data_IF_660007000779
#
_entry.id   IF_660007000779
#
_cell.length_a   1.000
_cell.length_b   1.000
_cell.length_c   1.000
_cell.angle_alpha   90.00
_cell.angle_beta   90.00
_cell.angle_gamma   90.00
#
_symmetry.space_group_name_H-M   'P 1'
#
loop_
_entity.id
_entity.type
_entity.pdbx_description
1 polymer ?
#
# COMPACT_ATOMS: atom_id res chain seq x y z
N UNK A 1 -3.96 71.79 53.49
CA UNK A 1 -4.89 71.35 52.17
C UNK A 1 -3.35 69.98 51.74
N UNK A 2 -3.52 69.16 52.35
CA UNK A 2 -2.72 67.35 52.26
C UNK A 2 -3.16 67.52 50.92
N UNK A 3 -1.86 66.68 50.19
CA UNK A 3 -1.59 65.62 48.59
C UNK A 3 -1.71 64.44 49.24
N UNK A 4 -2.58 63.74 49.22
CA UNK A 4 -2.55 61.78 49.23
C UNK A 4 -2.21 61.71 47.97
N UNK A 5 -0.86 61.20 47.46
CA UNK A 5 -0.10 60.14 46.65
C UNK A 5 -0.31 58.75 46.51
N UNK A 6 -1.48 58.63 46.16
CA UNK A 6 -1.59 56.93 45.24
C UNK A 6 -0.34 56.46 44.83
N UNK A 7 0.82 55.75 45.44
CA UNK A 7 1.62 55.15 44.94
C UNK A 7 0.62 53.77 43.99
N UNK A 8 0.25 53.50 43.57
CA UNK A 8 0.15 52.28 42.37
C UNK A 8 1.21 51.57 42.23
N UNK A 9 1.34 50.26 43.18
CA UNK A 9 2.64 49.18 43.02
C UNK A 9 1.67 48.51 42.01
N UNK A 10 2.38 48.76 40.80
CA UNK A 10 2.05 47.67 39.60
C UNK A 10 2.66 46.45 39.56
N UNK A 11 1.89 45.21 40.47
CA UNK A 11 2.53 43.82 40.50
C UNK A 11 3.05 43.25 39.39
N UNK A 12 4.29 43.08 39.54
CA UNK A 12 5.27 42.78 38.42
C UNK A 12 5.42 40.78 38.58
N UNK A 13 4.42 40.23 38.69
CA UNK A 13 4.31 38.79 39.18
C UNK A 13 3.25 38.04 38.08
N UNK A 14 2.55 38.32 37.24
CA UNK A 14 1.73 37.66 36.23
C UNK A 14 2.53 37.36 34.99
N UNK A 15 3.43 37.86 34.36
CA UNK A 15 3.87 37.54 33.19
C UNK A 15 4.60 36.30 33.10
N UNK A 16 5.09 35.92 34.16
CA UNK A 16 6.56 34.62 34.37
C UNK A 16 5.53 33.17 34.25
N UNK A 17 4.49 33.52 35.04
CA UNK A 17 3.76 32.36 35.39
C UNK A 17 3.34 31.86 34.18
N UNK A 18 2.51 33.19 33.37
CA UNK A 18 2.06 32.51 32.10
C UNK A 18 2.88 32.24 30.96
N UNK A 19 4.09 32.74 30.81
CA UNK A 19 5.28 32.38 30.27
C UNK A 19 5.44 30.57 30.64
N UNK A 20 5.42 30.42 32.18
CA UNK A 20 5.97 28.94 32.03
C UNK A 20 4.31 27.84 31.72
N UNK A 21 3.33 28.22 32.01
CA UNK A 21 2.42 27.53 32.10
C UNK A 21 2.46 27.25 29.83
N UNK A 22 2.42 28.12 29.38
CA UNK A 22 2.31 28.10 28.03
C UNK A 22 3.02 26.89 27.12
N UNK A 23 4.71 27.72 27.42
CA UNK A 23 5.49 26.06 27.06
C UNK A 23 5.32 24.74 27.22
N UNK A 24 4.69 24.73 28.94
CA UNK A 24 4.07 23.40 29.21
C UNK A 24 2.83 22.76 28.41
N UNK A 25 1.96 23.68 27.90
CA UNK A 25 0.68 23.44 27.52
C UNK A 25 1.30 23.56 26.23
N UNK A 26 1.90 24.17 25.42
CA UNK A 26 2.14 23.87 23.80
C UNK A 26 3.02 22.43 24.23
N UNK A 27 3.75 21.93 24.81
CA UNK A 27 4.67 21.04 24.85
C UNK A 27 3.82 19.43 25.21
N UNK A 28 2.91 19.60 26.05
CA UNK A 28 2.06 18.33 25.89
C UNK A 28 0.85 18.65 25.49
N UNK A 29 0.71 19.27 24.49
CA UNK A 29 0.06 19.53 22.74
C UNK A 29 0.95 18.80 21.74
N UNK A 30 1.46 18.92 21.77
CA UNK A 30 2.90 18.42 20.81
C UNK A 30 2.99 17.11 21.21
N UNK A 31 3.02 16.32 22.47
CA UNK A 31 3.19 15.12 22.40
C UNK A 31 2.03 14.90 22.46
N UNK A 32 1.05 15.05 22.45
CA UNK A 32 -0.19 14.14 21.93
C UNK A 32 -0.39 13.88 21.27
N UNK A 33 -0.30 14.95 20.30
CA UNK A 33 -0.59 15.22 18.67
C UNK A 33 0.54 13.71 18.08
N UNK A 34 2.05 13.71 18.60
CA UNK A 34 2.91 13.05 18.48
C UNK A 34 2.42 11.37 18.73
N UNK A 35 1.48 11.57 19.42
CA UNK A 35 1.32 10.26 20.40
C UNK A 35 0.14 9.55 19.21
N UNK A 36 -0.99 10.65 18.99
CA UNK A 36 -1.60 10.22 17.98
C UNK A 36 -1.27 9.85 16.49
N UNK A 37 -0.16 10.32 15.97
CA UNK A 37 0.31 10.28 14.27
C UNK A 37 0.85 9.29 15.13
N UNK A 38 1.48 8.65 16.01
CA UNK A 38 2.26 7.26 15.44
C UNK A 38 1.16 6.04 15.93
N UNK A 39 0.25 6.18 16.74
CA UNK A 39 -0.64 5.74 16.68
C UNK A 39 -1.23 5.15 15.20
N UNK A 40 -1.75 6.23 14.65
CA UNK A 40 -2.44 6.20 13.55
C UNK A 40 -1.50 5.36 12.18
N UNK A 41 0.03 5.70 12.42
CA UNK A 41 0.79 4.93 11.35
C UNK A 41 0.79 3.59 11.96
N UNK A 42 0.80 2.85 12.99
CA UNK A 42 1.63 1.64 13.56
C UNK A 42 0.03 0.82 13.35
N UNK A 43 -1.45 1.53 13.41
CA UNK A 43 -2.04 0.48 13.56
C UNK A 43 -3.10 0.68 12.51
N UNK A 44 -3.38 2.20 11.88
CA UNK A 44 -4.23 2.58 10.56
C UNK A 44 -3.93 2.42 9.45
N UNK A 45 -2.84 3.60 9.29
CA UNK A 45 -2.53 3.93 7.63
C UNK A 45 -0.93 3.64 7.71
N UNK A 46 -0.36 3.17 6.73
CA UNK A 46 1.38 3.62 6.57
C UNK A 46 1.46 3.50 4.87
N UNK A 47 2.16 5.08 4.93
CA UNK A 47 2.58 5.91 3.57
C UNK A 47 3.71 4.91 2.82
N UNK A 48 3.35 4.41 1.49
CA UNK A 48 4.24 3.87 0.56
C UNK A 48 4.15 4.67 -0.68
N UNK A 49 5.52 4.93 -0.95
CA UNK A 49 5.48 5.49 -2.71
C UNK A 49 6.15 4.00 -3.15
N UNK A 50 5.32 4.18 -4.46
CA UNK A 50 5.51 2.78 -5.48
C UNK A 50 6.81 2.92 -6.30
N UNK A 51 7.85 2.03 -5.98
CA UNK A 51 9.50 2.49 -6.55
C UNK A 51 8.93 1.41 -8.22
N UNK A 52 8.32 0.96 -8.28
CA UNK A 52 8.34 -0.11 -9.72
C UNK A 52 7.40 -0.07 -10.94
N UNK A 53 6.80 -0.45 -12.17
CA UNK A 53 6.55 -0.04 -12.42
C UNK A 53 5.31 -1.54 -12.96
N UNK A 54 5.21 -2.35 -11.96
CA UNK A 54 4.67 -3.81 -11.95
C UNK A 54 3.35 -3.85 -11.92
N UNK A 55 2.80 -2.42 -11.46
CA UNK A 55 1.43 -2.24 -11.36
C UNK A 55 1.00 -1.30 -12.47
N UNK A 56 1.54 -0.97 -13.50
CA UNK A 56 0.87 -0.37 -14.64
C UNK A 56 -0.14 -1.06 -15.15
N UNK A 57 -1.07 -0.21 -15.35
CA UNK A 57 -2.01 0.98 -15.24
C UNK A 57 -2.04 1.58 -14.31
N UNK A 58 -2.45 0.67 -13.23
CA UNK A 58 -3.19 1.07 -12.05
C UNK A 58 -3.04 1.47 -10.77
N UNK A 59 -1.03 1.49 -10.82
CA UNK A 59 -0.35 2.36 -9.94
C UNK A 59 1.04 2.82 -11.01
N UNK A 60 1.69 4.04 -10.34
CA UNK A 60 2.65 4.48 -11.83
C UNK A 60 3.44 4.58 -10.57
N UNK A 61 5.12 4.28 -10.96
CA UNK A 61 5.89 4.49 -10.47
C UNK A 61 6.29 6.16 -10.12
N UNK A 62 6.51 6.66 -8.73
CA UNK A 62 6.47 7.80 -7.88
C UNK A 62 5.24 8.23 -7.32
N UNK A 63 3.75 6.99 -7.50
CA UNK A 63 2.97 7.79 -6.78
C UNK A 63 3.02 7.51 -4.92
N UNK A 64 2.16 7.85 -4.78
CA UNK A 64 2.64 7.93 -3.27
C UNK A 64 1.06 7.26 -2.80
N UNK A 65 0.73 6.61 -1.69
CA UNK A 65 -0.32 5.69 -1.26
C UNK A 65 -0.79 5.98 0.50
N UNK A 66 -1.18 5.31 0.96
CA UNK A 66 -2.00 4.86 1.85
C UNK A 66 -2.28 3.75 2.31
N UNK A 67 -1.52 3.00 2.61
CA UNK A 67 -1.76 1.40 3.20
C UNK A 67 -2.44 1.23 3.99
N UNK A 68 -3.61 0.59 4.07
CA UNK A 68 -4.47 0.12 5.64
C UNK A 68 -4.04 -1.61 6.01
N UNK A 69 -3.44 -1.04 7.53
CA UNK A 69 -2.58 -2.04 7.72
C UNK A 69 -3.73 -2.61 8.66
N UNK A 70 -4.72 -2.72 8.33
CA UNK A 70 -6.00 -3.97 9.28
C UNK A 70 -6.83 -4.26 8.32
N UNK A 71 -6.86 -4.08 7.24
CA UNK A 71 -7.94 -4.75 6.20
C UNK A 71 -7.60 -6.44 6.09
N UNK A 72 -6.16 -6.99 5.84
CA UNK A 72 -5.98 -8.29 6.18
C UNK A 72 -5.34 -8.92 7.53
N UNK A 73 -5.97 -7.91 8.72
CA UNK A 73 -5.05 -8.42 10.04
C UNK A 73 -3.67 -8.17 10.12
N UNK A 74 -3.06 -8.11 11.41
CA UNK A 74 -2.18 -7.78 11.62
C UNK A 74 -0.45 -8.93 11.85
N UNK A 75 0.36 -9.15 11.39
CA UNK A 75 1.51 -9.47 11.29
C UNK A 75 2.73 -8.67 12.05
N UNK A 76 3.68 -9.54 12.23
CA UNK A 76 4.54 -9.32 12.83
C UNK A 76 5.05 -7.79 12.03
N UNK A 77 5.07 -7.71 11.20
CA UNK A 77 5.36 -6.59 10.05
C UNK A 77 4.85 -5.33 9.79
N UNK A 78 3.41 -5.67 10.33
CA UNK A 78 3.10 -4.53 10.27
C UNK A 78 3.37 -3.56 11.66
N UNK A 79 4.04 -4.35 12.53
CA UNK A 79 4.37 -2.85 13.29
C UNK A 79 6.03 -2.33 13.21
N UNK A 80 6.19 -1.53 14.22
CA UNK A 80 7.77 -0.97 13.28
C UNK A 80 8.75 -2.05 14.04
N UNK A 81 9.91 -1.95 13.51
CA UNK A 81 10.91 -3.18 13.75
C UNK A 81 10.55 -4.62 13.61
N UNK A 82 9.11 -4.67 13.39
CA UNK A 82 8.58 -6.26 13.40
C UNK A 82 8.61 -6.36 14.90
N UNK A 83 8.35 -5.73 15.84
CA UNK A 83 7.94 -6.16 17.37
C UNK A 83 7.06 -5.48 17.74
N UNK A 84 6.04 -6.40 18.38
CA UNK A 84 6.47 -7.61 19.08
C UNK A 84 6.69 -9.04 17.90
N UNK A 85 7.47 -9.95 17.89
CA UNK A 85 7.76 -10.99 17.22
C UNK A 85 6.52 -12.16 17.76
N UNK A 86 5.85 -12.05 16.51
CA UNK A 86 4.86 -13.72 16.43
C UNK A 86 4.57 -14.15 15.19
N UNK A 87 4.17 -15.52 15.30
CA UNK A 87 3.60 -16.27 13.96
C UNK A 87 2.62 -15.79 13.80
N UNK A 88 1.93 -15.69 12.41
CA UNK A 88 0.37 -15.88 11.85
C UNK A 88 -0.60 -14.23 12.05
N UNK A 89 -1.12 -14.06 12.20
CA UNK A 89 -1.80 -12.24 12.05
C UNK A 89 -2.77 -12.39 13.08
N UNK A 90 -3.19 -11.45 13.84
CA UNK A 90 -3.76 -10.95 14.56
C UNK A 90 -5.03 -10.24 13.69
N UNK A 91 -6.25 -10.41 13.70
CA UNK A 91 -7.89 -10.62 13.21
C UNK A 91 -7.24 -10.89 12.08
N UNK A 92 -7.19 -11.63 11.06
CA UNK A 92 -6.10 -12.25 9.82
C UNK A 92 -8.02 -12.35 9.07
N UNK A 93 -7.80 -11.60 8.31
CA UNK A 93 -9.30 -11.93 6.94
C UNK A 93 -7.63 -12.34 5.62
N UNK A 94 -8.46 -13.37 5.08
CA UNK A 94 -8.13 -13.47 3.95
C UNK A 94 -8.38 -12.33 2.80
N UNK A 95 -7.30 -12.35 1.87
CA UNK A 95 -7.37 -10.94 0.75
C UNK A 95 -9.07 -11.66 -0.32
N UNK A 96 -9.35 -10.80 -0.97
CA UNK A 96 -10.84 -11.21 -1.95
C UNK A 96 -9.90 -10.60 -3.12
N UNK A 97 -10.24 -11.13 -4.64
CA UNK A 97 -9.91 -11.86 -5.36
C UNK A 97 -9.82 -10.65 -6.90
N UNK A 98 -8.97 -9.80 -6.48
CA UNK A 98 -8.89 -8.74 -7.40
C UNK A 98 -8.23 -6.96 -6.35
N UNK A 99 -7.97 -7.97 -4.70
CA UNK A 99 -7.43 -6.77 -3.86
C UNK A 99 -5.96 -6.13 -3.84
N UNK A 100 -5.34 -5.20 -4.12
CA UNK A 100 -4.02 -5.10 -3.98
C UNK A 100 -3.36 -5.03 -2.79
N UNK A 101 -2.81 -5.70 -2.71
CA UNK A 101 -1.95 -5.80 -1.98
C UNK A 101 -0.60 -5.67 -1.32
N UNK A 102 0.16 -4.93 -0.55
CA UNK A 102 1.27 -4.96 0.24
C UNK A 102 1.50 -6.01 0.96
N UNK A 103 3.12 -6.64 0.48
CA UNK A 103 3.12 -7.69 1.23
C UNK A 103 4.69 -7.90 1.75
N UNK A 104 5.61 -8.55 2.12
CA UNK A 104 6.83 -8.48 2.17
C UNK A 104 7.34 -9.87 1.46
N UNK A 105 8.38 -9.36 0.47
CA UNK A 105 8.73 -10.82 -0.40
C UNK A 105 9.19 -11.32 0.63
N UNK A 106 8.80 -12.55 0.51
CA UNK A 106 9.39 -14.01 1.32
C UNK A 106 10.61 -14.46 1.50
N UNK A 107 11.37 -14.44 0.36
CA UNK A 107 13.26 -14.42 0.24
C UNK A 107 13.98 -13.02 0.51
N UNK A 108 13.23 -12.29 0.80
CA UNK A 108 14.20 -10.91 1.54
C UNK A 108 12.69 -10.10 1.88
N UNK A 109 12.38 -10.35 3.02
CA UNK A 109 11.53 -9.35 4.09
C UNK A 109 11.94 -7.83 4.56
N UNK A 110 13.24 -7.46 3.92
CA UNK A 110 13.42 -5.99 3.49
C UNK A 110 12.51 -5.53 2.37
N UNK A 111 12.03 -6.22 1.30
CA UNK A 111 11.45 -5.82 0.31
C UNK A 111 10.29 -6.10 0.29
N UNK A 112 9.20 -4.73 -0.44
CA UNK A 112 7.99 -4.95 0.02
C UNK A 112 7.80 -4.77 -1.24
N UNK A 113 6.64 -5.86 -1.83
CA UNK A 113 6.23 -6.09 -3.19
C UNK A 113 4.27 -5.40 -3.12
N UNK A 114 3.90 -4.83 -4.27
CA UNK A 114 2.37 -4.68 -4.29
C UNK A 114 2.35 -5.66 -5.22
N UNK A 115 0.91 -5.89 -5.52
CA UNK A 115 0.56 -6.95 -6.71
C UNK A 115 -0.64 -7.08 -6.14
N UNK A 116 -1.19 -7.57 -7.20
CA UNK A 116 -2.92 -7.61 -7.43
C UNK A 116 -3.56 -9.13 -6.82
N UNK A 117 -4.30 -9.73 -5.96
CA UNK A 117 -4.73 -10.99 -5.65
C UNK A 117 -5.42 -11.80 -6.94
N UNK A 118 -5.18 -12.29 -7.48
CA UNK A 118 -5.84 -13.15 -8.54
C UNK A 118 -5.98 -14.51 -8.16
N UNK A 119 -5.28 -15.51 -7.37
CA UNK A 119 -5.56 -16.61 -6.89
C UNK A 119 -5.91 -16.86 -5.30
N UNK A 120 -6.84 -17.90 -4.89
CA UNK A 120 -6.96 -18.03 -3.52
C UNK A 120 -6.62 -19.50 -3.41
N UNK A 121 -6.63 -20.41 -2.20
CA UNK A 121 -5.95 -21.42 -1.41
C UNK A 121 -6.81 -22.41 -2.37
N UNK A 122 -6.86 -23.48 -3.15
CA UNK A 122 -7.26 -23.97 -4.01
C UNK A 122 -7.74 -23.91 -5.84
N UNK A 123 -7.01 -22.34 -5.96
CA UNK A 123 -7.55 -22.29 -7.35
C UNK A 123 -5.82 -22.76 -7.90
N UNK A 124 -6.43 -22.96 -9.51
CA UNK A 124 -5.45 -23.36 -10.61
C UNK A 124 -5.00 -21.80 -11.18
N UNK A 125 -4.61 -21.58 -11.32
CA UNK A 125 -3.79 -20.25 -12.05
C UNK A 125 -2.72 -20.88 -13.50
N UNK A 126 -3.15 -20.16 -14.47
CA UNK A 126 -2.43 -20.73 -15.79
C UNK A 126 -2.45 -19.51 -16.49
N UNK A 127 -0.92 -19.32 -17.44
CA UNK A 127 -0.85 -18.26 -18.49
C UNK A 127 -0.39 -18.41 -19.62
N UNK A 128 -1.58 -18.94 -20.74
CA UNK A 128 -1.52 -19.10 -21.60
C UNK A 128 -1.39 -18.38 -23.05
N UNK A 129 -0.46 -18.03 -23.60
CA UNK A 129 -0.30 -17.04 -24.91
C UNK A 129 -0.77 -15.47 -24.33
N UNK A 130 -0.04 -15.27 -23.12
CA UNK A 130 -0.42 -14.24 -22.38
C UNK A 130 -2.07 -14.05 -21.76
N UNK A 131 -2.64 -14.89 -21.66
CA UNK A 131 -4.20 -15.16 -21.33
C UNK A 131 -4.05 -15.69 -20.45
N UNK A 132 -4.97 -14.80 -19.09
CA UNK A 132 -4.87 -15.55 -17.73
C UNK A 132 -6.19 -16.62 -18.28
N UNK A 133 -5.67 -17.66 -17.19
CA UNK A 133 -6.57 -18.86 -16.85
C UNK A 133 -6.60 -18.82 -15.65
N UNK A 134 -7.89 -19.03 -15.03
CA UNK A 134 -8.19 -19.30 -13.79
C UNK A 134 -9.31 -20.85 -13.52
N UNK A 135 -8.71 -21.96 -12.52
CA UNK A 135 -9.41 -22.93 -12.64
C UNK A 135 -9.64 -22.93 -13.88
N UNK A 136 -9.22 -23.13 -15.11
CA UNK A 136 -9.00 -23.69 -16.22
C UNK A 136 -10.14 -23.11 -17.01
N UNK A 137 -10.47 -21.82 -16.29
CA UNK A 137 -11.40 -20.89 -17.47
C UNK A 137 -10.61 -19.81 -17.72
N UNK A 138 -11.41 -19.32 -18.89
CA UNK A 138 -10.01 -18.26 -19.61
C UNK A 138 -10.92 -17.06 -18.65
N UNK A 139 -10.00 -15.77 -18.62
CA UNK A 139 -10.37 -14.72 -18.11
C UNK A 139 -10.53 -13.85 -19.44
N UNK A 140 -11.64 -13.80 -19.62
CA UNK A 140 -12.46 -12.49 -20.59
C UNK A 140 -10.81 -11.27 -20.93
N UNK A 141 -10.46 -10.85 -21.58
CA UNK A 141 -9.33 -9.91 -22.41
C UNK A 141 -10.00 -9.15 -23.12
N UNK A 142 -10.37 -7.77 -23.09
CA UNK A 142 -10.73 -7.26 -24.04
C UNK A 142 -9.47 -5.64 -24.03
N UNK A 143 -9.50 -5.79 -25.35
CA UNK A 143 -8.18 -4.85 -25.67
C UNK A 143 -9.08 -3.08 -26.08
N UNK A 144 -8.00 -2.37 -25.25
CA UNK A 144 -8.30 -0.94 -24.97
C UNK A 144 -7.44 -0.32 -26.25
N UNK A 145 -6.71 -0.95 -26.74
CA UNK A 145 -5.79 -0.35 -27.59
C UNK A 145 -4.19 -0.15 -27.03
N UNK A 146 -3.35 1.12 -26.78
CA UNK A 146 -2.44 1.10 -26.70
C UNK A 146 -2.70 2.45 -25.90
N UNK A 147 -1.40 2.32 -24.70
CA UNK A 147 -1.10 3.10 -23.52
C UNK A 147 0.46 3.24 -23.70
N UNK A 148 0.67 4.60 -23.35
CA UNK A 148 2.38 5.03 -23.55
C UNK A 148 2.42 5.63 -21.78
N UNK A 149 3.87 5.45 -21.75
CA UNK A 149 4.92 5.84 -20.23
C UNK A 149 6.06 5.81 -20.53
N UNK A 150 6.47 6.59 -19.56
CA UNK A 150 7.72 6.84 -19.44
C UNK A 150 8.54 5.72 -18.78
N UNK A 151 9.85 5.25 -19.15
CA UNK A 151 10.28 3.92 -17.78
C UNK A 151 11.03 5.06 -17.03
N UNK A 152 12.08 3.76 -16.07
CA UNK A 152 12.40 4.32 -15.20
C UNK A 152 14.18 5.31 -15.81
N UNK A 153 14.47 5.08 -17.03
CA UNK A 153 15.83 5.91 -17.88
C UNK A 153 14.79 7.17 -18.38
N UNK A 154 13.56 7.42 -18.78
CA UNK A 154 12.69 8.55 -19.28
C UNK A 154 12.46 8.08 -20.30
N UNK A 155 12.50 6.79 -21.12
CA UNK A 155 12.51 6.53 -22.20
C UNK A 155 10.80 6.16 -22.53
N UNK A 156 10.23 6.93 -23.64
CA UNK A 156 9.18 6.66 -24.03
C UNK A 156 9.09 5.29 -24.02
N UNK A 157 7.95 4.16 -23.23
CA UNK A 157 7.62 2.97 -23.70
C UNK A 157 6.32 2.97 -24.59
N UNK A 158 5.89 2.10 -25.37
CA UNK A 158 4.35 1.57 -25.48
C UNK A 158 3.86 0.12 -25.18
N UNK A 159 2.64 0.04 -24.52
CA UNK A 159 2.24 -1.18 -24.13
C UNK A 159 0.81 -1.35 -24.78
N UNK A 160 0.81 -2.56 -25.26
CA UNK A 160 -0.73 -2.95 -25.06
C UNK A 160 -1.40 -3.26 -23.99
N UNK A 161 -2.88 -2.05 -24.24
CA UNK A 161 -4.08 -2.09 -22.97
C UNK A 161 -4.79 -3.04 -22.70
N UNK A 162 -5.10 -3.82 -22.02
CA UNK A 162 -6.49 -4.74 -22.26
C UNK A 162 -7.32 -4.55 -20.58
N UNK A 163 -8.46 -5.01 -20.89
CA UNK A 163 -9.11 -4.74 -19.67
C UNK A 163 -9.55 -6.47 -19.41
N UNK A 164 -9.12 -6.76 -17.96
CA UNK A 164 -9.53 -8.29 -18.10
C UNK A 164 -10.84 -8.33 -16.90
N UNK A 165 -11.67 -9.61 -16.89
CA UNK A 165 -12.87 -9.40 -16.24
C UNK A 165 -12.29 -10.40 -15.19
N UNK A 166 -11.79 -10.35 -14.25
CA UNK A 166 -11.88 -11.30 -13.19
C UNK A 166 -12.70 -11.79 -12.37
N UNK A 167 -13.97 -11.54 -12.52
CA UNK A 167 -15.26 -11.63 -11.79
C UNK A 167 -16.10 -10.97 -12.63
N UNK A 168 -17.48 -11.07 -11.75
CA UNK A 168 -18.77 -10.81 -12.76
C UNK A 168 -18.76 -9.48 -12.45
N UNK A 169 -18.65 -9.01 -11.16
CA UNK A 169 -18.49 -7.19 -10.99
C UNK A 169 -17.33 -6.55 -11.10
N UNK A 170 -16.24 -7.38 -11.38
CA UNK A 170 -14.63 -6.72 -11.25
C UNK A 170 -13.73 -7.10 -12.20
N UNK A 171 -13.70 -6.24 -12.82
CA UNK A 171 -12.63 -5.54 -14.46
C UNK A 171 -11.47 -4.63 -13.70
N UNK A 172 -10.26 -4.81 -13.87
CA UNK A 172 -8.83 -3.54 -14.22
C UNK A 172 -8.40 -4.11 -15.44
N UNK A 173 -7.39 -2.92 -15.44
CA UNK A 173 -6.63 -3.37 -16.75
C UNK A 173 -5.02 -3.57 -16.51
N UNK A 174 -4.87 -4.30 -17.75
CA UNK A 174 -3.21 -4.81 -17.77
C UNK A 174 -2.87 -4.12 -18.87
N UNK A 175 -1.25 -4.47 -18.70
CA UNK A 175 -0.34 -3.75 -19.67
C UNK A 175 0.40 -5.31 -20.18
N UNK A 176 0.50 -5.51 -21.19
CA UNK A 176 1.29 -6.13 -22.21
C UNK A 176 2.22 -5.76 -23.67
N UNK A 177 3.82 -5.84 -23.43
CA UNK A 177 4.35 -5.16 -23.92
C UNK A 177 4.82 -6.21 -25.19
N UNK A 178 4.98 -7.12 -24.65
CA UNK A 178 6.48 -8.38 -25.31
C UNK A 178 5.07 -9.52 -25.96
N UNK A 179 4.57 -9.40 -27.15
CA UNK A 179 4.10 -10.83 -27.64
C UNK A 179 5.08 -12.32 -27.21
N UNK A 180 4.51 -13.09 -26.58
CA UNK A 180 5.48 -14.37 -26.50
C UNK A 180 6.36 -13.91 -25.50
N UNK A 181 6.21 -13.02 -24.38
CA UNK A 181 7.16 -13.19 -23.50
C UNK A 181 7.41 -14.39 -22.61
N UNK A 182 8.50 -14.28 -21.30
CA UNK A 182 8.87 -15.37 -21.00
C UNK A 182 7.80 -16.31 -19.99
N UNK A 183 7.06 -15.35 -19.52
CA UNK A 183 5.73 -15.44 -18.66
C UNK A 183 4.54 -15.79 -19.33
N UNK A 184 4.26 -15.95 -20.45
CA UNK A 184 3.14 -16.11 -21.28
C UNK A 184 2.80 -17.27 -21.59
N UNK A 185 3.40 -18.20 -20.82
CA UNK A 185 3.25 -19.49 -21.03
C UNK A 185 3.97 -20.39 -19.66
N UNK A 186 2.72 -20.34 -18.84
CA UNK A 186 3.32 -20.92 -17.66
C UNK A 186 2.55 -22.81 -17.25
N UNK A 187 3.26 -23.72 -16.28
CA UNK A 187 2.10 -24.78 -15.95
C UNK A 187 1.19 -24.28 -14.94
N UNK A 188 0.15 -25.11 -15.11
CA UNK A 188 -0.42 -25.07 -14.16
C UNK A 188 -0.17 -24.47 -12.38
N UNK A 189 -0.37 -23.71 -12.12
CA UNK A 189 -0.31 -23.58 -10.72
C UNK A 189 -1.07 -23.65 -9.65
N UNK A 190 -1.45 -24.87 -8.70
CA UNK A 190 -2.57 -24.66 -7.70
C UNK A 190 -2.34 -24.09 -6.31
N UNK A 191 -2.79 -22.82 -6.16
CA UNK A 191 -1.95 -22.26 -4.80
C UNK A 191 -2.21 -23.30 -3.64
N UNK A 192 -1.40 -23.07 -2.87
CA UNK A 192 -1.35 -23.91 -1.88
C UNK A 192 -2.19 -23.45 -0.56
N UNK A 193 -2.93 -24.75 0.27
CA UNK A 193 -3.73 -23.77 1.59
C UNK A 193 -2.95 -22.64 2.22
N UNK A 194 -3.52 -21.82 2.83
CA UNK A 194 -2.82 -20.74 3.19
C UNK A 194 -1.69 -19.97 2.73
N UNK A 195 -2.15 -19.65 1.39
CA UNK A 195 -1.35 -18.92 0.53
C UNK A 195 -2.30 -18.54 -0.80
N UNK A 196 -1.81 -17.52 -1.32
CA UNK A 196 -2.57 -16.70 -2.30
C UNK A 196 -1.54 -16.46 -3.58
N UNK A 197 -2.38 -16.53 -4.50
CA UNK A 197 -1.10 -16.40 -5.65
C UNK A 197 -1.54 -14.69 -6.41
N UNK A 198 -0.52 -13.99 -6.39
CA UNK A 198 -0.53 -12.33 -6.74
C UNK A 198 0.18 -12.33 -8.17
N UNK A 199 -0.50 -11.15 -8.84
CA UNK A 199 0.48 -10.82 -10.07
C UNK A 199 0.15 -9.45 -10.30
N UNK A 200 1.87 -8.41 -10.85
CA UNK A 200 1.37 -7.51 -11.56
C UNK A 200 0.03 -7.17 -12.65
N UNK A 201 -0.19 -6.17 -12.58
CA UNK A 201 -1.20 -5.30 -13.62
C UNK A 201 0.08 -5.45 -15.06
N UNK A 202 1.12 -5.21 -14.82
CA UNK A 202 2.06 -4.94 -16.05
C UNK A 202 2.60 -5.93 -16.07
N UNK A 203 2.38 -7.08 -16.93
CA UNK A 203 2.49 -8.81 -16.90
C UNK A 203 3.77 -8.64 -17.37
N UNK A 204 4.48 -7.95 -18.45
CA UNK A 204 5.92 -8.03 -18.53
C UNK A 204 6.73 -7.94 -17.35
N UNK A 205 6.64 -7.24 -16.22
CA UNK A 205 6.82 -6.37 -14.95
C UNK A 205 6.69 -7.75 -13.59
N UNK A 206 5.96 -8.28 -14.43
CA UNK A 206 5.42 -9.23 -12.90
C UNK A 206 5.82 -10.47 -12.57
#
# INVERSE_FOLDING_TARGET
MKFNLFKNKIKKDDTTSIKKNYWLENFKTFFIAILIALTLRTFAFEPFSIPSGSMKPTLLEGDYLFVSKYSFGYSKHSFPMSFPNFSGRIFGNYPERGDVAVFKFTQNTRIDYIKRIIGLPGDKVQVKEGILYLNNVEIERVSKGSWRAKDRNNIMQTYDIFEEQLSTDFKYNVLDATPNGMLDNTDVYTVPEGHIFAMGDNRDQS
#
